data_IF_861805285791
#
_entry.id   IF_861805285791
#
_cell.length_a   1.000
_cell.length_b   1.000
_cell.length_c   1.000
_cell.angle_alpha   90.00
_cell.angle_beta   90.00
_cell.angle_gamma   90.00
#
_symmetry.space_group_name_H-M   'P 1'
#
loop_
_entity.id
_entity.type
_entity.pdbx_description
1 polymer ?
#
# COMPACT_ATOMS: atom_id res chain seq x y z
N UNK A 1 20.93 -94.74 -48.65
CA UNK A 1 20.40 -94.39 -47.79
C UNK A 1 21.28 -93.39 -47.05
N UNK A 2 21.13 -92.43 -46.55
CA UNK A 2 22.09 -91.05 -46.05
C UNK A 2 21.48 -89.81 -45.64
N UNK A 3 21.19 -89.25 -44.81
CA UNK A 3 20.06 -88.29 -43.97
C UNK A 3 20.34 -87.26 -44.26
N UNK A 4 19.62 -86.02 -44.28
CA UNK A 4 19.29 -84.57 -43.65
C UNK A 4 20.77 -84.10 -42.65
N UNK A 5 20.74 -82.67 -43.05
CA UNK A 5 20.53 -81.99 -42.43
C UNK A 5 20.36 -80.59 -43.02
N UNK A 6 19.14 -79.65 -42.90
CA UNK A 6 19.02 -78.58 -43.05
C UNK A 6 19.48 -77.34 -42.40
N UNK A 7 20.65 -76.63 -42.11
CA UNK A 7 21.17 -75.46 -40.55
C UNK A 7 20.58 -74.13 -41.16
N UNK A 8 19.21 -73.48 -40.12
CA UNK A 8 18.29 -72.80 -40.43
C UNK A 8 19.07 -71.50 -39.07
N UNK A 9 19.37 -70.43 -39.66
CA UNK A 9 20.04 -69.57 -38.69
C UNK A 9 19.31 -69.00 -37.27
N UNK A 10 19.62 -68.58 -36.62
CA UNK A 10 18.77 -68.42 -35.29
C UNK A 10 18.36 -66.84 -35.50
N UNK A 11 17.51 -66.58 -35.35
CA UNK A 11 16.76 -65.20 -35.12
C UNK A 11 17.35 -64.75 -33.93
N UNK A 12 18.03 -63.14 -34.39
CA UNK A 12 18.79 -62.47 -33.07
C UNK A 12 17.92 -61.24 -33.11
N UNK A 13 16.42 -61.13 -33.34
CA UNK A 13 15.50 -60.07 -33.52
C UNK A 13 14.67 -59.71 -32.30
N UNK A 14 14.90 -60.43 -31.05
CA UNK A 14 14.04 -59.82 -29.65
C UNK A 14 15.15 -58.58 -28.83
N UNK A 15 16.15 -58.53 -29.22
CA UNK A 15 17.10 -57.74 -28.29
C UNK A 15 16.65 -56.29 -28.97
N UNK A 16 16.64 -56.23 -30.28
CA UNK A 16 16.11 -55.10 -31.00
C UNK A 16 14.95 -53.78 -30.95
N UNK A 17 14.15 -54.96 -31.11
CA UNK A 17 13.10 -54.28 -30.08
C UNK A 17 12.68 -53.97 -29.16
N UNK A 18 13.27 -54.92 -27.98
CA UNK A 18 13.56 -54.45 -26.64
C UNK A 18 13.82 -53.02 -26.46
N UNK A 19 14.72 -52.75 -27.12
CA UNK A 19 16.32 -51.27 -27.05
C UNK A 19 14.97 -50.09 -27.88
N UNK A 20 14.31 -50.98 -28.56
CA UNK A 20 13.35 -49.51 -29.93
C UNK A 20 12.23 -49.32 -28.61
N UNK A 21 11.97 -50.43 -28.32
CA UNK A 21 10.57 -50.07 -26.89
C UNK A 21 11.34 -48.40 -26.03
N UNK A 22 12.65 -49.05 -25.51
CA UNK A 22 13.12 -48.62 -24.22
C UNK A 22 13.68 -47.44 -24.91
N UNK A 23 14.32 -46.72 -26.01
CA UNK A 23 14.20 -45.59 -26.34
C UNK A 23 12.48 -44.87 -26.35
N UNK A 24 11.76 -45.28 -27.23
CA UNK A 24 10.31 -44.70 -26.95
C UNK A 24 10.44 -44.24 -26.32
N UNK A 25 10.27 -45.42 -24.84
CA UNK A 25 9.82 -45.18 -23.30
C UNK A 25 10.41 -43.71 -22.73
N UNK A 26 11.75 -43.80 -23.11
CA UNK A 26 12.94 -42.70 -22.64
C UNK A 26 12.55 -41.63 -23.28
N UNK A 27 12.00 -40.93 -24.75
CA UNK A 27 11.83 -40.36 -24.76
C UNK A 27 9.84 -39.51 -24.58
N UNK A 28 8.96 -40.42 -24.35
CA UNK A 28 8.11 -39.96 -23.33
C UNK A 28 8.46 -39.80 -21.74
N UNK A 29 9.49 -40.34 -21.20
CA UNK A 29 9.67 -39.62 -20.01
C UNK A 29 10.61 -38.39 -19.98
N UNK A 30 11.32 -37.97 -21.04
CA UNK A 30 11.63 -37.02 -21.10
C UNK A 30 10.90 -35.85 -21.79
N UNK A 31 10.03 -36.18 -22.66
CA UNK A 31 9.25 -35.50 -22.96
C UNK A 31 7.70 -34.80 -21.85
N UNK A 32 7.54 -35.61 -20.88
CA UNK A 32 6.94 -35.87 -19.75
C UNK A 32 7.78 -35.18 -18.44
N UNK A 33 8.71 -35.27 -18.51
CA UNK A 33 9.48 -34.34 -17.63
C UNK A 33 9.70 -32.58 -18.11
N UNK A 34 9.98 -32.57 -19.31
CA UNK A 34 10.00 -31.20 -19.94
C UNK A 34 8.78 -30.43 -19.51
N UNK A 35 7.58 -31.25 -19.73
CA UNK A 35 6.07 -30.86 -19.72
C UNK A 35 5.78 -30.24 -18.23
N UNK A 36 6.60 -31.01 -17.35
CA UNK A 36 6.15 -30.94 -16.11
C UNK A 36 6.95 -30.22 -15.45
N UNK A 37 8.58 -29.88 -16.07
CA UNK A 37 9.14 -28.62 -15.78
C UNK A 37 8.67 -27.31 -15.99
N UNK A 38 7.94 -27.27 -17.66
CA UNK A 38 7.17 -25.82 -18.21
C UNK A 38 5.99 -25.62 -17.49
N UNK A 39 5.15 -26.34 -16.52
CA UNK A 39 4.17 -26.29 -16.26
C UNK A 39 4.32 -25.94 -14.69
N UNK A 40 4.53 -26.90 -14.05
CA UNK A 40 5.08 -26.76 -12.41
C UNK A 40 6.06 -26.02 -11.75
N UNK A 41 7.12 -26.03 -12.61
CA UNK A 41 8.60 -25.34 -12.09
C UNK A 41 8.32 -24.30 -12.60
N UNK A 42 8.22 -23.32 -13.63
CA UNK A 42 7.96 -22.21 -14.50
C UNK A 42 7.87 -20.97 -13.42
N UNK A 43 9.31 -20.20 -13.21
CA UNK A 43 8.76 -18.92 -12.81
C UNK A 43 7.61 -18.37 -12.93
N UNK A 44 7.12 -18.17 -13.92
CA UNK A 44 6.02 -17.53 -14.77
C UNK A 44 4.39 -17.88 -13.71
N UNK A 45 4.28 -19.18 -13.66
CA UNK A 45 2.95 -19.51 -12.62
C UNK A 45 3.27 -19.04 -10.88
N UNK A 46 4.20 -18.75 -10.20
CA UNK A 46 4.77 -18.40 -9.10
C UNK A 46 4.07 -17.01 -8.95
N UNK A 47 5.11 -16.02 -10.34
CA UNK A 47 4.82 -14.74 -10.55
C UNK A 47 3.46 -14.35 -10.99
N UNK A 48 2.30 -14.90 -11.55
CA UNK A 48 0.79 -15.20 -11.68
C UNK A 48 0.37 -14.91 -10.69
N UNK A 49 0.73 -16.09 -9.59
CA UNK A 49 -0.35 -15.96 -8.44
C UNK A 49 0.32 -14.88 -7.65
N UNK A 50 1.41 -14.65 -7.44
CA UNK A 50 1.89 -13.47 -6.23
C UNK A 50 1.28 -12.08 -6.85
N UNK A 51 1.50 -12.24 -8.22
CA UNK A 51 1.15 -10.76 -8.72
C UNK A 51 -0.63 -10.71 -8.61
N UNK A 52 -1.39 -11.57 -8.84
CA UNK A 52 -2.89 -11.77 -8.93
C UNK A 52 -2.90 -11.47 -7.14
N UNK A 53 -2.16 -12.23 -6.22
CA UNK A 53 -2.51 -11.63 -4.73
C UNK A 53 -1.75 -10.05 -4.90
N UNK A 54 -0.69 -9.73 -5.13
CA UNK A 54 -1.11 -7.97 -4.85
C UNK A 54 -1.54 -7.11 -5.72
N UNK A 55 -1.89 -8.01 -6.55
CA UNK A 55 -3.47 -6.70 -7.12
C UNK A 55 -4.52 -6.50 -5.97
N UNK A 56 -5.32 -7.90 -5.76
CA UNK A 56 -5.89 -8.07 -5.07
C UNK A 56 -5.92 -7.10 -4.03
N UNK A 57 -5.00 -7.20 -2.56
CA UNK A 57 -4.39 -6.86 -1.86
C UNK A 57 -4.86 -5.10 -1.81
N UNK A 58 -3.98 -4.65 -3.21
CA UNK A 58 -3.96 -3.60 -3.52
C UNK A 58 -5.08 -2.65 -3.82
N UNK A 59 -5.77 -3.87 -4.59
CA UNK A 59 -7.64 -3.06 -4.48
C UNK A 59 -8.33 -3.39 -3.33
N UNK A 60 -7.94 -4.08 -2.66
CA UNK A 60 -8.39 -3.87 -1.20
C UNK A 60 -8.31 -3.18 -0.44
N UNK A 61 -6.93 -2.54 -0.36
CA UNK A 61 -6.69 -1.41 0.46
C UNK A 61 -7.25 -0.23 -0.10
N UNK A 62 -6.97 0.04 -1.46
CA UNK A 62 -7.59 1.31 -2.14
C UNK A 62 -8.97 1.26 -1.76
N UNK A 63 -10.33 0.50 -1.79
CA UNK A 63 -11.52 0.45 -1.91
C UNK A 63 -11.47 1.11 0.10
N UNK A 64 -11.04 0.03 0.71
CA UNK A 64 -11.11 0.95 2.29
C UNK A 64 -10.40 1.75 2.48
N UNK A 65 -9.48 2.46 2.05
CA UNK A 65 -8.90 3.93 1.65
C UNK A 65 -9.64 4.99 1.43
N UNK A 66 -10.56 4.78 0.32
CA UNK A 66 -11.80 5.52 -0.44
C UNK A 66 -12.95 5.62 0.28
N UNK A 67 -13.10 4.08 1.11
CA UNK A 67 -14.29 4.11 2.43
C UNK A 67 -14.33 4.91 3.36
N UNK A 68 -12.58 5.03 3.65
CA UNK A 68 -12.30 5.43 4.95
C UNK A 68 -12.54 7.53 4.67
N UNK A 69 -12.08 7.34 3.69
CA UNK A 69 -12.10 9.43 3.48
C UNK A 69 -13.42 9.44 3.31
N UNK A 70 -14.63 8.99 2.53
CA UNK A 70 -15.69 8.93 1.79
C UNK A 70 -16.64 9.31 3.09
N UNK A 71 -16.48 8.15 4.36
CA UNK A 71 -16.92 8.01 5.40
C UNK A 71 -16.81 8.83 6.37
N UNK A 72 -15.36 9.60 6.67
CA UNK A 72 -14.85 10.64 7.45
C UNK A 72 -15.36 11.83 8.07
N UNK A 73 -16.19 11.71 9.42
CA UNK A 73 -17.00 12.76 9.91
C UNK A 73 -16.45 13.83 10.38
N UNK A 74 -14.34 13.85 10.67
CA UNK A 74 -13.76 14.40 11.12
C UNK A 74 -13.25 15.72 10.59
N UNK A 75 -13.85 16.93 11.30
CA UNK A 75 -13.45 18.31 10.65
C UNK A 75 -14.99 18.83 10.09
N UNK A 76 -14.68 19.90 10.02
CA UNK A 76 -15.13 21.17 9.62
C UNK A 76 -15.79 21.41 8.34
N UNK A 77 -16.73 22.16 8.34
CA UNK A 77 -17.51 22.92 6.78
C UNK A 77 -16.30 23.86 6.24
N UNK A 78 -15.37 24.00 7.22
CA UNK A 78 -13.93 25.07 7.12
C UNK A 78 -13.07 25.03 7.31
N UNK A 79 -11.75 25.30 7.02
CA UNK A 79 -10.37 25.34 7.75
C UNK A 79 -10.37 25.72 9.27
N UNK A 80 -10.95 26.81 9.79
CA UNK A 80 -11.20 27.45 10.64
C UNK A 80 -12.14 26.73 11.96
N UNK A 81 -13.25 25.88 11.46
CA UNK A 81 -13.42 25.42 12.08
C UNK A 81 -13.29 24.27 12.58
N UNK A 82 -12.23 23.57 11.45
CA UNK A 82 -11.07 22.28 11.69
C UNK A 82 -10.37 22.63 12.80
N UNK A 83 -9.30 23.98 12.81
CA UNK A 83 -8.44 24.06 13.31
C UNK A 83 -9.15 24.49 14.89
N UNK A 84 -10.23 24.86 15.31
CA UNK A 84 -10.86 25.29 16.37
C UNK A 84 -11.19 24.15 16.97
N UNK A 85 -11.48 22.72 16.45
CA UNK A 85 -12.11 21.63 17.07
C UNK A 85 -10.74 20.90 17.32
N UNK A 86 -9.41 20.91 16.67
CA UNK A 86 -8.67 20.64 16.95
C UNK A 86 -7.95 21.24 18.02
N UNK A 87 -7.86 22.84 18.12
CA UNK A 87 -7.11 23.28 19.46
C UNK A 87 -7.99 22.85 20.65
N UNK A 88 -9.47 22.56 20.37
CA UNK A 88 -10.17 22.05 21.60
C UNK A 88 -9.99 20.95 21.86
N UNK A 89 -9.54 19.74 20.88
CA UNK A 89 -8.98 18.55 21.51
C UNK A 89 -7.96 18.36 22.09
N UNK A 90 -6.96 19.29 21.78
CA UNK A 90 -5.92 19.66 22.11
C UNK A 90 -5.68 19.95 24.00
N UNK A 91 -6.75 21.26 24.06
CA UNK A 91 -6.70 21.73 24.84
C UNK A 91 -7.73 20.62 26.02
N UNK A 92 -8.14 19.90 26.03
CA UNK A 92 -8.81 18.96 26.52
C UNK A 92 -7.54 17.63 27.12
N UNK A 93 -6.74 17.69 25.98
CA UNK A 93 -5.62 16.73 26.02
C UNK A 93 -6.00 15.35 25.38
N UNK A 94 -7.11 15.08 24.64
CA UNK A 94 -7.89 14.46 23.63
C UNK A 94 -6.85 14.38 22.94
N UNK A 95 -5.92 13.74 22.43
CA UNK A 95 -5.24 13.07 21.52
C UNK A 95 -5.81 12.23 20.94
N UNK A 96 -6.30 11.11 20.82
CA UNK A 96 -7.54 10.79 20.01
C UNK A 96 -8.11 11.41 19.09
N UNK A 97 -9.29 12.19 19.50
CA UNK A 97 -9.52 13.04 19.05
C UNK A 97 -9.17 14.17 18.40
N UNK A 98 -8.47 14.45 18.51
CA UNK A 98 -7.17 15.19 18.12
C UNK A 98 -6.21 14.99 16.84
N UNK A 99 -6.16 14.13 16.95
CA UNK A 99 -5.20 12.50 15.77
C UNK A 99 -6.55 12.59 14.36
N UNK A 100 -7.54 12.55 14.68
CA UNK A 100 -8.54 12.05 13.63
C UNK A 100 -8.71 13.62 12.77
N UNK A 101 -8.23 14.92 13.05
CA UNK A 101 -8.48 16.06 12.56
C UNK A 101 -7.59 15.60 10.96
N UNK A 102 -6.34 15.05 11.23
CA UNK A 102 -5.24 14.99 10.57
C UNK A 102 -6.10 13.97 9.17
N UNK A 103 -5.76 14.30 7.73
CA UNK A 103 -5.78 14.11 6.17
C UNK A 103 -5.13 12.23 6.88
N UNK A 104 -6.23 11.30 5.87
CA UNK A 104 -6.16 9.61 6.20
C UNK A 104 -5.15 9.55 4.62
N UNK A 105 -4.05 9.69 4.63
CA UNK A 105 -2.97 9.84 3.29
C UNK A 105 -2.66 8.36 3.29
N UNK A 106 -2.21 7.49 2.42
CA UNK A 106 -1.65 6.48 1.92
C UNK A 106 -0.37 5.61 2.65
N UNK A 107 0.47 6.37 3.43
CA UNK A 107 1.11 6.31 3.72
C UNK A 107 1.47 5.92 6.01
N UNK A 108 0.09 6.35 5.75
CA UNK A 108 -1.00 6.39 7.37
C UNK A 108 0.12 8.23 8.47
N UNK A 109 0.18 8.50 7.72
CA UNK A 109 1.21 10.07 8.47
C UNK A 109 -0.04 10.15 9.88
N UNK A 110 -1.31 10.26 9.67
CA UNK A 110 -2.52 10.43 10.72
C UNK A 110 -1.46 9.59 11.95
N UNK A 111 -1.15 8.13 11.73
CA UNK A 111 -0.44 7.82 12.87
C UNK A 111 0.82 8.28 13.42
N UNK A 112 1.48 8.49 12.68
CA UNK A 112 2.83 9.21 12.95
C UNK A 112 2.26 10.85 13.72
N UNK A 113 1.59 11.61 12.97
CA UNK A 113 0.70 12.71 13.97
C UNK A 113 0.20 12.43 15.54
N UNK A 114 -0.92 11.49 15.68
CA UNK A 114 -0.96 11.06 16.87
C UNK A 114 0.07 10.17 17.95
N UNK A 115 1.10 9.42 17.55
CA UNK A 115 2.55 9.63 18.09
C UNK A 115 2.88 10.80 18.71
N UNK A 116 3.46 12.00 17.80
CA UNK A 116 3.75 13.53 18.14
C UNK A 116 2.52 13.94 18.92
N UNK A 117 1.78 13.61 19.34
CA UNK A 117 0.99 14.60 19.77
C UNK A 117 0.79 13.91 21.06
N UNK A 118 0.84 12.62 21.12
CA UNK A 118 0.95 11.72 22.72
C UNK A 118 2.71 11.86 23.09
N UNK A 119 3.34 12.49 22.54
CA UNK A 119 4.86 12.94 23.09
C UNK A 119 4.75 14.03 23.67
N UNK A 120 4.17 15.03 22.99
CA UNK A 120 4.03 16.30 23.38
C UNK A 120 2.59 16.59 24.78
N UNK A 121 1.77 15.11 24.61
CA UNK A 121 0.81 15.31 26.21
C UNK A 121 2.08 14.65 27.04
N UNK A 122 2.86 13.87 26.55
CA UNK A 122 3.94 13.55 27.93
C UNK A 122 4.98 14.04 28.41
N UNK A 123 5.31 15.40 27.26
CA UNK A 123 6.07 15.99 27.62
C UNK A 123 5.95 17.49 27.94
N UNK A 124 4.55 17.60 28.32
CA UNK A 124 3.53 18.87 28.97
C UNK A 124 3.40 20.22 28.08
N UNK A 125 3.84 19.55 26.68
CA UNK A 125 4.14 20.60 25.68
C UNK A 125 2.80 20.97 24.96
N UNK A 126 1.72 20.30 25.12
CA UNK A 126 0.13 20.79 24.43
C UNK A 126 -0.15 22.30 24.78
N UNK A 127 0.10 22.53 25.79
CA UNK A 127 0.02 24.47 25.91
C UNK A 127 0.57 24.94 25.06
N UNK A 128 1.72 24.81 25.14
CA UNK A 128 2.70 25.75 24.11
C UNK A 128 2.10 25.59 23.02
N UNK A 129 1.63 24.08 22.26
CA UNK A 129 1.44 23.81 20.36
C UNK A 129 0.21 24.66 20.29
N UNK A 130 -1.43 24.52 21.72
CA UNK A 130 -2.11 25.41 21.96
C UNK A 130 -2.17 27.08 21.68
N UNK A 131 -0.97 27.43 21.88
CA UNK A 131 -1.19 29.25 22.06
C UNK A 131 0.07 29.34 20.79
N UNK A 132 0.71 28.69 19.83
CA UNK A 132 1.06 28.71 19.00
C UNK A 132 0.17 28.80 18.01
N UNK A 133 -1.15 27.80 17.65
CA UNK A 133 -2.07 27.59 16.68
C UNK A 133 -2.93 28.71 16.79
N UNK A 134 -3.51 29.18 18.34
CA UNK A 134 -4.30 30.19 18.29
C UNK A 134 -3.95 31.80 17.91
N UNK A 135 -2.27 31.84 17.97
CA UNK A 135 -1.88 33.40 17.18
C UNK A 135 -1.44 32.97 15.64
N UNK A 136 -2.01 32.12 15.28
CA UNK A 136 -1.64 31.65 13.27
C UNK A 136 -2.93 32.30 12.77
N UNK A 137 -2.35 32.87 11.68
CA UNK A 137 -3.53 33.59 10.59
C UNK A 137 -3.53 33.43 9.75
N UNK A 138 -4.65 33.27 8.68
CA UNK A 138 -5.25 32.85 7.36
C UNK A 138 -3.65 33.17 6.45
N UNK A 139 -2.83 32.41 5.66
CA UNK A 139 -2.51 32.93 4.80
C UNK A 139 -2.91 32.97 3.57
N UNK A 140 -2.83 34.36 2.63
CA UNK A 140 -3.80 34.92 1.73
C UNK A 140 -2.43 34.59 0.50
N UNK A 141 -2.31 33.81 -0.10
CA UNK A 141 -1.70 33.60 -1.52
C UNK A 141 -2.21 33.36 -2.70
N UNK A 142 -2.34 33.73 -3.66
CA UNK A 142 -2.94 32.90 -5.11
C UNK A 142 -2.29 31.83 -5.29
N UNK A 143 -1.21 31.80 -5.19
CA UNK A 143 -0.60 30.63 -5.75
C UNK A 143 -1.25 29.17 -5.17
N UNK A 144 -2.03 29.53 -3.45
CA UNK A 144 -2.15 28.17 -3.46
C UNK A 144 -3.95 27.87 -3.34
N UNK A 145 -3.68 26.60 -3.87
CA UNK A 145 -4.98 25.95 -4.56
C UNK A 145 -6.41 26.53 -3.63
N UNK A 146 -7.65 26.19 -4.56
CA UNK A 146 -8.85 26.28 -3.60
C UNK A 146 -9.20 25.55 -2.74
N UNK A 147 -8.76 23.99 -2.60
CA UNK A 147 -8.79 22.94 -1.84
C UNK A 147 -7.74 22.59 -0.62
N UNK A 148 -6.72 24.01 -1.03
CA UNK A 148 -5.57 24.14 0.29
C UNK A 148 -6.12 25.42 1.18
N UNK A 149 -5.42 24.87 2.54
CA UNK A 149 -5.55 26.44 3.01
C UNK A 149 -4.34 26.88 4.14
N UNK A 150 -3.44 27.70 4.71
CA UNK A 150 -2.63 27.89 5.54
C UNK A 150 -2.69 28.64 6.55
N UNK A 151 -2.65 28.38 7.71
CA UNK A 151 -2.56 28.97 8.47
C UNK A 151 -1.04 29.26 9.11
N UNK A 152 -0.83 30.45 9.89
CA UNK A 152 0.75 30.49 10.01
C UNK A 152 1.03 31.72 10.69
N UNK A 153 2.14 31.98 11.17
CA UNK A 153 2.81 32.67 11.99
C UNK A 153 4.51 33.41 11.30
N UNK A 154 4.28 34.58 11.13
CA UNK A 154 5.54 35.62 10.24
C UNK A 154 6.37 35.89 11.30
N UNK A 155 7.61 35.65 10.96
CA UNK A 155 8.93 36.61 11.76
C UNK A 155 9.04 37.98 11.32
N UNK A 156 9.73 38.38 12.09
CA UNK A 156 9.60 39.99 12.25
C UNK A 156 10.25 40.26 10.76
N UNK A 157 10.91 39.67 9.75
CA UNK A 157 11.31 39.41 8.59
C UNK A 157 10.32 38.88 7.62
N UNK A 158 9.02 39.49 8.02
CA UNK A 158 7.64 38.67 7.40
C UNK A 158 7.67 37.07 6.85
N UNK A 159 8.94 36.47 7.56
CA UNK A 159 8.86 34.76 6.38
C UNK A 159 8.00 34.23 7.33
N UNK A 160 7.62 32.94 6.73
CA UNK A 160 6.55 32.18 7.35
C UNK A 160 7.73 30.96 8.25
N UNK A 161 7.09 31.50 9.79
CA UNK A 161 8.29 30.51 10.24
C UNK A 161 7.46 29.42 11.18
N UNK A 162 5.85 29.58 11.45
CA UNK A 162 4.73 28.41 11.75
C UNK A 162 4.10 28.56 10.37
N UNK A 163 3.50 26.99 10.35
CA UNK A 163 2.50 27.14 9.81
C UNK A 163 1.71 25.48 9.86
N UNK A 164 0.47 25.90 10.10
CA UNK A 164 -0.73 24.29 9.53
C UNK A 164 -1.09 24.24 8.45
N UNK A 165 -0.60 23.43 7.56
CA UNK A 165 -1.61 23.40 6.17
C UNK A 165 -2.73 22.46 6.34
N UNK A 166 -4.20 22.94 5.79
CA UNK A 166 -5.35 22.19 5.54
C UNK A 166 -5.67 21.96 4.04
N UNK A 167 -5.99 20.25 3.89
CA UNK A 167 -6.70 20.09 2.70
C UNK A 167 -7.85 19.91 2.63
N UNK A 168 -9.24 20.02 1.36
CA UNK A 168 -10.65 19.92 1.67
C UNK A 168 -10.40 18.30 1.18
N UNK A 169 -10.83 17.43 2.04
CA UNK A 169 -11.68 16.14 1.36
C UNK A 169 -12.61 16.34 0.90
N UNK A 170 -12.35 15.85 -0.48
CA UNK A 170 -13.84 16.32 -0.76
C UNK A 170 -14.72 15.19 -1.34
N UNK A 171 -14.32 13.51 -0.89
CA UNK A 171 -14.79 12.95 -1.22
C UNK A 171 -16.13 13.09 0.20
N UNK A 172 -15.83 13.62 1.50
CA UNK A 172 -16.93 13.59 2.56
C UNK A 172 -17.26 15.62 2.80
N UNK A 173 -16.24 15.95 1.97
CA UNK A 173 -16.76 17.97 1.64
C UNK A 173 -16.22 18.40 3.31
N UNK A 174 -15.45 17.88 4.01
CA UNK A 174 -14.71 18.31 5.30
C UNK A 174 -13.07 18.60 4.91
N UNK A 175 -12.84 19.93 5.78
CA UNK A 175 -11.32 20.21 5.93
C UNK A 175 -10.61 19.02 6.97
N UNK A 176 -9.37 19.36 6.36
CA UNK A 176 -8.56 18.15 7.30
C UNK A 176 -7.19 18.77 7.59
N UNK A 177 -6.31 18.45 8.42
CA UNK A 177 -5.08 19.46 8.46
C UNK A 177 -4.02 17.82 7.55
N UNK A 178 -3.26 18.56 6.87
CA UNK A 178 -2.25 18.00 6.02
C UNK A 178 -1.23 17.71 6.67
N UNK A 179 -0.55 18.51 7.29
CA UNK A 179 0.56 19.27 7.84
C UNK A 179 0.47 20.22 9.05
N UNK A 180 1.39 19.73 9.85
CA UNK A 180 2.13 20.72 10.97
C UNK A 180 3.17 20.75 12.07
#
# INVERSE_FOLDING_TARGET
>A
MAVENNIQPPSKKRSFVWNALLFVFIIFVVAAIWFAWSRLLSPAAQTAQEVEQNYAAYQEWEEQYRQAIAQDTYGGSTPEETLQLFIEALENGDVELASKYFLIDPNNSHIEYRKALVDKKESKELGLLVTLLQKMEKIEDSAIPDDVKIFGIRNDKGLLDYSITFKLNQAAVIWKIEEI
#
